data_IF_345437315931
#
_entry.id   IF_345437315931
#
_cell.length_a   1.000
_cell.length_b   1.000
_cell.length_c   1.000
_cell.angle_alpha   90.00
_cell.angle_beta   90.00
_cell.angle_gamma   90.00
#
_symmetry.space_group_name_H-M   'P 1'
#
loop_
_entity.id
_entity.type
_entity.pdbx_description
1 polymer ?
#
# COMPACT_ATOMS: atom_id res chain seq x y z
N UNK A 1 13.35 2.03 7.13
CA UNK A 1 13.29 0.85 7.96
C UNK A 1 12.68 -0.28 7.07
N UNK A 2 12.78 -1.42 6.97
CA UNK A 2 11.78 -2.44 5.73
C UNK A 2 10.72 -2.86 6.98
N UNK A 3 9.58 -3.21 6.56
CA UNK A 3 8.27 -3.62 7.33
C UNK A 3 8.95 -5.20 7.83
N UNK A 4 8.16 -5.61 8.94
CA UNK A 4 8.15 -6.77 9.59
C UNK A 4 6.53 -7.71 9.85
N UNK A 5 6.61 -8.86 10.03
CA UNK A 5 5.71 -9.88 10.17
C UNK A 5 5.66 -9.59 11.78
N UNK A 6 4.66 -10.16 12.41
CA UNK A 6 3.99 -10.32 13.71
C UNK A 6 2.80 -11.73 13.43
N UNK A 7 3.65 -12.48 14.52
CA UNK A 7 2.52 -13.75 14.63
C UNK A 7 1.77 -13.21 15.98
N UNK A 8 0.08 -13.61 15.93
CA UNK A 8 -0.61 -12.94 16.64
C UNK A 8 -1.55 -14.14 17.16
N UNK A 9 -2.12 -14.05 18.46
CA UNK A 9 -3.11 -15.10 18.42
C UNK A 9 -4.53 -15.15 17.90
N UNK A 10 -5.39 -15.58 17.53
CA UNK A 10 -6.58 -15.35 16.96
C UNK A 10 -7.87 -15.14 18.16
N UNK A 11 -8.30 -14.23 17.63
CA UNK A 11 -9.55 -13.92 18.86
C UNK A 11 -10.30 -15.55 18.84
N UNK A 12 -10.81 -16.20 17.96
CA UNK A 12 -11.29 -17.56 17.67
C UNK A 12 -10.67 -18.63 18.09
N UNK A 13 -9.32 -18.47 18.24
CA UNK A 13 -8.29 -19.88 18.38
C UNK A 13 -7.54 -20.03 16.96
N UNK A 14 -6.29 -20.28 17.52
CA UNK A 14 -5.16 -20.68 16.30
C UNK A 14 -4.53 -18.78 16.00
N UNK A 15 -4.17 -18.85 15.00
CA UNK A 15 -2.88 -17.80 14.97
C UNK A 15 -3.08 -16.98 13.84
N UNK A 16 -2.51 -15.45 13.57
CA UNK A 16 -2.82 -14.68 12.60
C UNK A 16 -1.49 -14.26 12.14
N UNK A 17 -1.04 -13.55 11.41
CA UNK A 17 -0.09 -13.06 10.76
C UNK A 17 -0.55 -11.31 10.54
N UNK A 18 0.24 -10.40 11.17
CA UNK A 18 0.12 -8.94 10.24
C UNK A 18 1.17 -8.78 9.80
N UNK A 19 1.31 -7.85 8.65
CA UNK A 19 2.09 -7.00 8.38
C UNK A 19 2.32 -5.68 8.89
N UNK A 20 2.95 -5.02 8.96
CA UNK A 20 3.77 -4.12 9.64
C UNK A 20 4.86 -3.16 8.35
N UNK A 21 4.17 -2.02 8.33
CA UNK A 21 5.03 -1.13 7.43
C UNK A 21 6.23 -0.62 8.07
N UNK A 22 7.18 -0.23 7.90
CA UNK A 22 8.95 0.83 8.15
C UNK A 22 8.52 1.43 9.26
N UNK A 23 7.60 1.85 9.46
CA UNK A 23 6.91 2.85 10.55
C UNK A 23 6.04 2.13 11.85
N UNK A 24 6.26 0.58 11.84
CA UNK A 24 5.10 0.14 12.66
C UNK A 24 3.53 0.35 12.50
N UNK A 25 2.82 1.26 11.26
CA UNK A 25 1.45 1.04 10.67
C UNK A 25 1.35 -0.22 10.21
N UNK A 26 -0.18 -1.05 10.85
CA UNK A 26 -0.54 -1.97 10.14
C UNK A 26 -1.12 -1.60 8.69
N UNK A 27 -0.27 -2.74 7.71
CA UNK A 27 -0.69 -2.93 6.84
C UNK A 27 -2.16 -4.17 6.58
N UNK A 28 -2.17 -5.09 6.65
CA UNK A 28 -2.85 -6.61 6.23
C UNK A 28 -2.81 -7.39 7.74
N UNK A 29 -3.92 -7.97 7.77
CA UNK A 29 -3.90 -9.23 8.55
C UNK A 29 -4.31 -10.54 7.95
N UNK A 30 -3.54 -11.82 8.47
CA UNK A 30 -4.17 -12.80 7.15
C UNK A 30 -5.22 -13.39 8.08
N UNK A 31 -5.63 -14.29 6.87
CA UNK A 31 -6.97 -15.56 8.00
C UNK A 31 -6.40 -15.98 9.00
N UNK A 32 -7.33 -16.53 9.82
CA UNK A 32 -7.17 -17.29 10.98
C UNK A 32 -6.39 -18.93 10.45
N UNK A 33 -5.31 -19.25 10.75
CA UNK A 33 -4.22 -20.54 10.51
C UNK A 33 -4.57 -21.77 12.25
N UNK A 34 -4.99 -22.26 11.49
CA UNK A 34 -4.51 -23.63 13.05
C UNK A 34 -3.64 -24.25 13.96
N UNK A 35 -2.64 -23.48 13.52
CA UNK A 35 -1.31 -24.18 13.39
C UNK A 35 -0.06 -22.54 13.41
N UNK A 36 0.97 -22.73 14.50
CA UNK A 36 2.30 -21.65 14.02
C UNK A 36 2.91 -21.89 12.75
N UNK A 37 2.94 -23.23 12.83
CA UNK A 37 3.61 -23.76 11.45
C UNK A 37 2.66 -23.51 10.07
N UNK A 38 2.08 -23.39 10.17
CA UNK A 38 0.97 -22.87 8.72
C UNK A 38 0.85 -21.53 8.59
N UNK A 39 0.48 -21.01 9.85
CA UNK A 39 0.81 -19.04 9.78
C UNK A 39 2.06 -18.82 8.75
N UNK A 40 3.43 -19.35 9.47
CA UNK A 40 5.07 -19.71 9.05
C UNK A 40 5.06 -19.99 7.38
N UNK A 41 4.57 -21.00 6.96
CA UNK A 41 4.09 -21.34 5.83
C UNK A 41 3.60 -20.11 4.93
N UNK A 42 2.51 -19.65 5.26
CA UNK A 42 1.70 -18.52 4.67
C UNK A 42 2.79 -17.31 4.48
N UNK A 43 3.64 -17.21 5.73
CA UNK A 43 4.47 -16.00 5.35
C UNK A 43 5.14 -16.28 4.20
N UNK A 44 5.89 -17.31 4.24
CA UNK A 44 7.30 -17.96 3.15
C UNK A 44 6.33 -17.39 2.07
N UNK A 45 4.75 -17.85 1.76
CA UNK A 45 4.40 -17.77 0.18
C UNK A 45 4.05 -16.20 -0.19
N UNK A 46 3.38 -15.55 1.12
CA UNK A 46 3.61 -13.96 1.31
C UNK A 46 4.67 -13.37 0.15
N UNK A 47 5.74 -13.21 1.11
CA UNK A 47 7.20 -13.14 1.00
C UNK A 47 7.79 -13.46 -0.52
N UNK A 48 7.12 -14.97 -1.39
CA UNK A 48 6.99 -14.79 -2.69
C UNK A 48 6.47 -13.29 -3.60
N UNK A 49 5.13 -13.51 -3.38
CA UNK A 49 4.31 -12.90 -3.88
C UNK A 49 4.73 -11.20 -3.57
N UNK A 50 4.85 -10.75 -2.43
CA UNK A 50 4.99 -9.40 -1.78
C UNK A 50 5.35 -8.50 -3.16
N UNK A 51 6.68 -9.03 -3.96
CA UNK A 51 7.38 -7.85 -4.63
C UNK A 51 7.60 -8.10 -6.26
N UNK A 52 6.83 -8.91 -6.67
CA UNK A 52 6.13 -8.73 -7.98
C UNK A 52 4.96 -9.81 -8.30
N UNK A 53 3.75 -9.92 -7.16
CA UNK A 53 2.24 -10.23 -7.09
C UNK A 53 1.42 -9.27 -8.22
N UNK A 54 0.64 -9.18 -9.26
CA UNK A 54 -0.09 -8.79 -10.22
C UNK A 54 -1.52 -8.16 -9.40
N UNK A 55 -1.90 -6.88 -9.02
CA UNK A 55 -2.67 -6.38 -8.37
C UNK A 55 -3.92 -6.71 -9.12
N UNK A 56 -4.77 -7.69 -8.82
CA UNK A 56 -6.49 -7.55 -9.56
C UNK A 56 -7.36 -6.88 -8.47
N UNK A 57 -7.90 -5.68 -8.85
CA UNK A 57 -9.13 -4.90 -8.40
C UNK A 57 -10.46 -5.79 -8.34
N UNK A 58 -10.87 -5.95 -7.52
CA UNK A 58 -12.24 -6.54 -7.32
C UNK A 58 -12.98 -5.58 -6.25
N UNK A 59 -12.46 -4.14 -6.18
CA UNK A 59 -13.63 -3.15 -5.30
C UNK A 59 -15.21 -2.97 -6.25
N UNK A 60 -15.97 -2.88 -5.79
CA UNK A 60 -17.52 -3.01 -6.10
C UNK A 60 -17.62 -1.94 -7.39
N UNK A 61 -16.72 -1.12 -7.66
CA UNK A 61 -16.83 -0.52 -8.98
C UNK A 61 -15.58 -0.93 -9.93
N UNK A 62 -14.37 -2.35 -9.85
CA UNK A 62 -13.40 -2.41 -10.55
C UNK A 62 -13.56 -3.89 -10.45
N UNK A 63 -14.59 -4.18 -11.25
CA UNK A 63 -14.57 -6.20 -11.18
C UNK A 63 -13.45 -6.76 -12.16
N UNK A 64 -12.26 -6.89 -11.87
CA UNK A 64 -11.54 -7.89 -11.94
C UNK A 64 -9.89 -7.07 -13.15
N UNK A 65 -10.35 -5.64 -13.36
CA UNK A 65 -9.10 -5.32 -13.68
C UNK A 65 -7.82 -5.28 -13.55
N UNK A 66 -7.00 -5.92 -13.96
CA UNK A 66 -5.65 -6.10 -13.27
C UNK A 66 -5.10 -4.27 -13.14
N UNK A 67 -4.71 -3.95 -12.42
CA UNK A 67 -4.61 -2.63 -11.78
C UNK A 67 -2.92 -2.59 -12.31
N UNK A 68 -2.50 -2.14 -13.73
CA UNK A 68 -1.64 -2.28 -15.00
C UNK A 68 -0.87 -0.91 -14.37
N UNK A 69 -1.90 0.37 -14.62
CA UNK A 69 -1.18 1.86 -14.25
C UNK A 69 -0.06 1.68 -13.29
N UNK A 70 1.02 2.26 -14.00
CA UNK A 70 2.60 3.25 -13.04
C UNK A 70 1.74 3.44 -11.65
N UNK A 71 2.29 2.59 -10.96
CA UNK A 71 2.09 3.46 -9.42
C UNK A 71 3.67 4.18 -9.44
N UNK A 72 2.89 5.39 -9.58
CA UNK A 72 4.06 6.56 -9.63
C UNK A 72 4.38 6.30 -7.94
N UNK A 73 5.48 6.43 -7.57
CA UNK A 73 5.75 6.12 -6.48
C UNK A 73 4.71 7.11 -5.47
N UNK A 74 4.18 6.47 -4.61
CA UNK A 74 2.89 7.36 -4.25
C UNK A 74 4.01 8.19 -2.69
N UNK A 75 4.67 9.38 -3.00
CA UNK A 75 5.62 10.25 -2.06
C UNK A 75 4.58 10.17 -0.78
N UNK A 76 5.27 9.62 0.33
CA UNK A 76 4.90 9.99 1.44
C UNK A 76 4.73 10.95 2.13
N UNK A 77 3.18 11.37 2.35
CA UNK A 77 2.31 12.56 2.67
C UNK A 77 3.26 13.15 3.67
N UNK A 78 4.34 13.98 3.59
CA UNK A 78 4.93 14.62 4.81
C UNK A 78 5.19 16.31 3.51
N UNK A 79 4.74 16.64 3.34
CA UNK A 79 4.85 18.14 3.76
C UNK A 79 3.69 19.14 3.10
N UNK A 80 3.08 19.87 3.83
CA UNK A 80 2.17 20.47 3.47
C UNK A 80 2.86 22.14 3.48
N UNK A 81 3.18 23.01 2.76
CA UNK A 81 3.69 24.26 2.86
C UNK A 81 3.65 24.94 1.43
N UNK A 82 2.71 26.03 1.17
CA UNK A 82 2.28 27.49 0.67
C UNK A 82 3.32 27.57 -0.54
N UNK A 83 2.82 28.08 -1.61
CA UNK A 83 2.78 29.24 -2.23
C UNK A 83 1.63 28.86 -3.91
N UNK A 84 0.35 29.50 -3.20
CA UNK A 84 0.42 30.97 -3.12
C UNK A 84 0.19 31.65 -4.94
N UNK A 85 -0.78 31.60 -5.36
CA UNK A 85 -1.81 32.31 -6.48
C UNK A 85 -1.28 33.25 -7.10
N UNK A 86 -1.40 32.93 -8.80
CA UNK A 86 -1.60 34.24 -9.03
C UNK A 86 -1.39 34.74 -10.82
N UNK A 87 -2.59 34.08 -11.69
CA UNK A 87 -2.70 34.53 -13.13
C UNK A 87 -2.72 36.25 -13.19
N UNK A 88 -1.92 36.97 -13.94
CA UNK A 88 -2.51 37.88 -14.70
C UNK A 88 -1.15 38.58 -15.42
N UNK A 89 -1.20 38.67 -16.46
CA UNK A 89 -0.49 39.28 -17.67
C UNK A 89 -0.23 39.30 -18.92
N UNK A 90 -1.66 40.08 -19.10
CA UNK A 90 -2.01 40.89 -20.18
C UNK A 90 -1.03 41.87 -20.65
N UNK A 91 0.03 41.89 -21.37
CA UNK A 91 1.09 43.45 -22.13
C UNK A 91 1.97 42.39 -23.21
N UNK A 92 1.22 42.93 -24.44
CA UNK A 92 2.03 43.14 -25.67
C UNK A 92 1.54 43.87 -26.68
N UNK A 93 1.73 45.25 -26.62
CA UNK A 93 2.14 46.25 -27.45
C UNK A 93 3.69 46.69 -27.58
N UNK A 94 3.67 47.01 -29.15
CA UNK A 94 5.40 47.61 -29.76
C UNK A 94 4.73 47.23 -31.40
N UNK A 95 4.21 47.99 -31.72
CA UNK A 95 5.18 49.61 -32.40
C UNK A 95 5.99 48.90 -33.04
N UNK A 96 6.35 49.21 -34.32
CA UNK A 96 7.17 49.09 -35.98
C UNK A 96 6.40 49.16 -36.73
#
# INVERSE_FOLDING_TARGET
MAGHFELVDAPDGGYRVRMLDGSGSLMAISVTFPTKRAAVAGIVMAREIAGTGLIRDRSSKGAGAVIRDRIGSVSSAKESGARGKKMSGAARAVAG
#
